data_IF_681954306461
#
_entry.id   IF_681954306461
#
_cell.length_a   1.000
_cell.length_b   1.000
_cell.length_c   1.000
_cell.angle_alpha   90.00
_cell.angle_beta   90.00
_cell.angle_gamma   90.00
#
_symmetry.space_group_name_H-M   'P 1'
#
loop_
_entity.id
_entity.type
_entity.pdbx_description
1 polymer ?
#
# COMPACT_ATOMS: atom_id res chain seq x y z
N UNK A 1 -26.69 -12.18 -4.85
CA UNK A 1 -24.88 -11.45 -5.43
C UNK A 1 -24.58 -10.73 -4.27
N UNK A 2 -24.11 -10.56 -3.07
CA UNK A 2 -24.14 -9.32 -1.95
C UNK A 2 -22.55 -8.59 -2.22
N UNK A 3 -22.70 -7.61 -2.65
CA UNK A 3 -21.55 -7.09 -2.77
C UNK A 3 -20.65 -6.54 -1.47
N UNK A 4 -19.97 -7.17 -0.99
CA UNK A 4 -19.07 -6.88 0.38
C UNK A 4 -19.33 -5.64 0.79
N UNK A 5 -18.83 -4.65 0.34
CA UNK A 5 -18.14 -3.15 0.30
C UNK A 5 -19.29 -2.22 1.01
N UNK A 6 -20.84 -2.95 0.89
CA UNK A 6 -21.02 -1.66 1.86
C UNK A 6 -21.42 -1.87 2.88
N UNK A 7 -20.72 -2.52 4.00
CA UNK A 7 -21.17 -2.86 5.14
C UNK A 7 -19.95 -2.13 6.19
N UNK A 8 -18.82 -1.89 5.34
CA UNK A 8 -17.82 -1.20 5.83
C UNK A 8 -17.73 0.50 5.99
N UNK A 9 -18.62 1.05 5.59
CA UNK A 9 -18.66 2.47 4.88
C UNK A 9 -18.77 3.32 6.38
N UNK A 10 -18.24 3.12 6.99
CA UNK A 10 -18.01 3.86 7.88
C UNK A 10 -16.35 5.19 7.58
N UNK A 11 -16.55 5.71 6.71
CA UNK A 11 -15.16 6.41 6.34
C UNK A 11 -15.75 7.60 7.41
N UNK A 12 -14.95 8.00 7.92
CA UNK A 12 -14.97 8.99 9.21
C UNK A 12 -13.84 9.82 8.17
N UNK A 13 -13.89 10.97 8.41
CA UNK A 13 -13.84 12.59 7.75
C UNK A 13 -12.63 12.61 7.99
N UNK A 14 -11.43 12.24 7.82
CA UNK A 14 -10.00 12.39 7.87
C UNK A 14 -9.42 13.22 7.15
N UNK A 15 -9.54 14.54 6.67
CA UNK A 15 -8.92 15.21 5.93
C UNK A 15 -9.46 15.97 4.46
N UNK A 16 -9.70 17.05 4.12
CA UNK A 16 -10.34 17.58 3.01
C UNK A 16 -10.09 17.12 1.61
N UNK A 17 -8.83 16.35 1.67
CA UNK A 17 -7.84 16.24 0.41
C UNK A 17 -7.43 15.03 0.70
N UNK A 18 -8.19 13.74 1.20
CA UNK A 18 -8.35 12.85 0.55
C UNK A 18 -9.68 11.67 0.23
N UNK A 19 -9.43 11.12 -1.15
CA UNK A 19 -10.53 10.74 -1.74
C UNK A 19 -10.41 9.10 -1.53
N UNK A 20 -11.52 8.42 -1.04
CA UNK A 20 -11.58 6.84 -0.45
C UNK A 20 -11.26 6.34 -2.00
N UNK A 21 -10.64 5.34 -2.13
CA UNK A 21 -10.45 4.26 -2.91
C UNK A 21 -11.86 3.17 -2.89
N UNK A 22 -12.68 3.48 -3.84
CA UNK A 22 -13.39 1.86 -3.82
C UNK A 22 -13.56 0.75 -4.69
N UNK A 23 -12.70 0.97 -5.50
CA UNK A 23 -12.23 -0.23 -7.14
C UNK A 23 -11.01 -0.26 -6.43
N UNK A 24 -10.56 -1.56 -6.64
CA UNK A 24 -9.14 -2.41 -7.21
C UNK A 24 -8.77 -1.70 -8.69
N UNK A 25 -9.66 -1.78 -9.52
CA UNK A 25 -9.68 -1.40 -11.01
C UNK A 25 -8.70 0.02 -11.50
N UNK A 26 -8.92 1.37 -10.17
CA UNK A 26 -8.93 2.49 -10.00
C UNK A 26 -7.36 2.52 -9.98
N UNK A 27 -6.63 1.37 -9.31
CA UNK A 27 -5.58 2.28 -9.04
C UNK A 27 -5.08 0.29 -8.69
N UNK A 28 -4.42 -0.30 -10.22
CA UNK A 28 -4.04 -1.26 -10.67
C UNK A 28 -2.12 -1.89 -10.19
N UNK A 29 -1.62 -0.36 -9.69
CA UNK A 29 -0.42 -0.60 -8.87
C UNK A 29 -0.51 0.09 -7.45
N UNK A 30 -0.41 -0.38 -6.18
CA UNK A 30 -0.43 0.00 -4.96
C UNK A 30 1.24 -0.69 -4.45
N UNK A 31 2.10 -0.11 -4.21
CA UNK A 31 3.31 -0.31 -3.88
C UNK A 31 3.98 0.37 -2.72
N UNK A 32 4.73 -0.42 -2.19
CA UNK A 32 5.53 0.45 -0.72
C UNK A 32 6.97 -0.06 -1.39
N UNK A 33 7.58 1.04 -1.61
CA UNK A 33 9.35 0.94 -1.57
C UNK A 33 10.14 0.72 0.10
N UNK A 34 10.92 -0.19 -0.01
CA UNK A 34 11.69 -0.55 1.35
C UNK A 34 13.12 -0.87 1.06
N UNK A 35 13.98 -1.41 2.04
CA UNK A 35 15.05 -1.87 1.78
C UNK A 35 14.87 -3.44 2.44
N UNK A 36 15.76 -4.32 1.65
CA UNK A 36 16.42 -5.29 1.84
C UNK A 36 16.11 -6.06 3.19
N UNK A 37 17.14 -5.12 4.20
CA UNK A 37 17.10 -5.86 5.56
C UNK A 37 16.09 -5.42 6.50
N UNK A 38 15.09 -4.89 5.91
CA UNK A 38 13.63 -4.48 6.79
C UNK A 38 12.70 -5.31 6.40
N UNK A 39 12.78 -6.59 5.16
CA UNK A 39 12.17 -7.33 5.31
C UNK A 39 11.75 -8.37 5.97
N UNK A 40 12.67 -9.22 6.55
CA UNK A 40 12.10 -10.10 7.78
C UNK A 40 11.41 -9.43 9.00
N UNK A 41 11.52 -8.20 9.42
CA UNK A 41 10.92 -7.68 10.22
C UNK A 41 9.22 -7.07 9.99
N UNK A 42 9.61 -6.97 8.31
CA UNK A 42 8.28 -6.65 7.76
C UNK A 42 7.50 -7.71 7.37
N UNK A 43 7.98 -8.69 6.76
CA UNK A 43 7.15 -9.94 6.96
C UNK A 43 6.57 -10.51 8.21
N UNK A 44 6.91 -10.36 10.01
CA UNK A 44 7.12 -10.76 10.74
C UNK A 44 6.14 -9.98 11.33
N UNK A 45 5.85 -8.94 11.34
CA UNK A 45 5.26 -7.50 11.84
C UNK A 45 4.38 -6.92 11.02
N UNK A 46 4.19 -7.19 9.84
CA UNK A 46 3.87 -6.18 8.36
C UNK A 46 3.96 -4.79 8.35
N UNK A 47 3.81 -4.29 7.41
CA UNK A 47 4.16 -2.43 7.05
C UNK A 47 3.43 -1.68 8.40
N UNK A 48 3.92 -1.39 9.50
CA UNK A 48 3.58 -0.07 9.99
C UNK A 48 3.67 1.17 9.76
N UNK A 49 2.53 2.23 9.95
CA UNK A 49 2.75 3.34 10.03
C UNK A 49 4.13 4.43 10.65
N UNK A 50 4.84 3.58 11.64
CA UNK A 50 5.04 4.22 12.30
C UNK A 50 5.06 5.26 13.33
N UNK A 51 5.39 6.36 13.20
CA UNK A 51 5.23 7.72 13.64
C UNK A 51 4.27 8.29 13.10
N UNK A 52 3.59 7.92 11.57
CA UNK A 52 2.99 8.65 11.31
C UNK A 52 1.30 8.47 11.00
N UNK A 53 0.22 9.06 10.37
CA UNK A 53 -0.92 8.36 10.31
C UNK A 53 -1.23 7.58 9.41
N UNK A 54 -0.76 7.51 8.51
CA UNK A 54 -0.89 6.55 6.91
C UNK A 54 0.08 5.95 7.16
N UNK A 55 0.22 4.34 6.64
CA UNK A 55 1.25 3.54 5.53
C UNK A 55 1.00 4.60 4.19
N UNK A 56 2.40 4.50 3.35
CA UNK A 56 1.95 5.44 1.73
C UNK A 56 2.22 4.11 1.41
N UNK A 57 1.98 4.00 0.17
CA UNK A 57 1.90 3.37 -0.71
C UNK A 57 2.28 4.29 -2.54
N UNK A 58 2.56 4.12 -3.50
CA UNK A 58 3.19 5.18 -4.74
C UNK A 58 1.80 3.96 -5.96
N UNK A 59 0.79 4.68 -6.50
CA UNK A 59 0.22 4.09 -7.47
C UNK A 59 1.01 4.11 -8.94
N UNK A 60 2.80 3.69 -8.75
CA UNK A 60 3.54 3.70 -10.33
C UNK A 60 4.44 2.81 -9.48
N UNK A 61 5.21 2.48 -10.90
CA UNK A 61 6.45 1.71 -9.94
C UNK A 61 7.61 2.98 -10.61
N UNK A 62 8.30 2.77 -9.74
CA UNK A 62 9.67 3.77 -9.67
C UNK A 62 10.34 3.16 -11.37
N UNK A 63 10.92 4.31 -11.86
CA UNK A 63 11.55 4.26 -13.37
C UNK A 63 13.12 4.85 -12.98
N UNK A 64 13.94 4.43 -13.32
CA UNK A 64 15.28 4.44 -13.50
C UNK A 64 15.88 5.89 -13.69
N UNK A 65 15.52 6.56 -12.29
CA UNK A 65 16.03 7.76 -12.42
C UNK A 65 14.90 8.84 -11.72
N UNK A 66 14.17 8.47 -11.66
CA UNK A 66 13.04 9.07 -11.62
C UNK A 66 12.37 9.07 -9.83
N UNK A 67 12.07 10.38 -9.07
CA UNK A 67 11.22 10.26 -7.98
C UNK A 67 9.82 10.06 -8.14
N UNK A 68 9.59 9.36 -7.37
CA UNK A 68 7.85 8.78 -7.64
C UNK A 68 7.39 8.99 -6.25
N UNK A 69 6.38 9.97 -5.92
CA UNK A 69 5.01 10.19 -5.01
C UNK A 69 5.00 8.92 -3.87
N UNK A 70 5.84 9.32 -2.56
CA UNK A 70 5.20 8.29 -1.91
C UNK A 70 6.54 7.16 -1.59
N UNK A 71 7.64 7.48 -2.39
CA UNK A 71 8.55 6.23 -2.28
C UNK A 71 9.74 6.85 -2.50
N UNK A 72 11.06 6.38 -1.81
CA UNK A 72 12.77 7.10 -1.44
C UNK A 72 12.94 6.48 -2.84
N UNK A 73 14.41 7.30 -3.39
CA UNK A 73 14.59 6.77 -4.60
C UNK A 73 15.81 5.18 -4.89
N UNK A 74 16.00 5.17 -3.62
CA UNK A 74 17.47 4.71 -3.23
C UNK A 74 16.77 3.11 -2.23
N UNK A 75 14.93 2.81 -2.74
CA UNK A 75 14.78 1.21 -2.20
C UNK A 75 15.35 0.51 -2.73
N UNK A 76 15.58 -0.72 -2.72
CA UNK A 76 16.19 -1.92 -3.27
C UNK A 76 15.28 -3.50 -3.42
N UNK A 77 13.55 -3.05 -2.58
CA UNK A 77 12.50 -4.12 -2.79
C UNK A 77 11.53 -3.50 -3.01
N UNK A 78 10.46 -3.58 -3.82
CA UNK A 78 8.80 -3.58 -3.80
C UNK A 78 7.96 -4.49 -3.09
N UNK A 79 7.28 -4.40 -2.74
CA UNK A 79 5.46 -5.04 -1.89
C UNK A 79 4.46 -4.41 -2.40
N UNK A 80 4.16 -5.41 -3.54
CA UNK A 80 2.82 -4.91 -3.88
C UNK A 80 1.85 -5.25 -3.06
N UNK A 81 0.61 -4.64 -2.80
CA UNK A 81 -0.46 -4.40 -2.15
C UNK A 81 -1.60 -5.42 -2.78
N UNK A 82 -2.47 -6.32 -2.49
CA UNK A 82 -3.68 -6.89 -2.62
C UNK A 82 -4.42 -5.62 -2.28
N UNK A 83 -4.80 -5.01 -4.09
CA UNK A 83 -5.95 -4.08 -3.30
C UNK A 83 -7.63 -4.55 -2.82
N UNK A 84 -7.79 -5.62 -4.10
CA UNK A 84 -8.88 -6.46 -4.00
C UNK A 84 -8.99 -6.52 -2.65
N UNK A 85 -8.21 -7.58 -2.25
CA UNK A 85 -8.44 -8.38 -1.20
C UNK A 85 -8.61 -7.50 0.50
N UNK A 86 -8.00 -6.22 0.16
CA UNK A 86 -7.33 -5.34 0.86
C UNK A 86 -8.85 -4.55 1.56
N UNK A 87 -9.31 -4.11 0.00
CA UNK A 87 -11.35 -3.79 0.65
C UNK A 87 -11.99 -4.68 0.60
N UNK A 88 -11.99 -5.97 0.07
CA UNK A 88 -12.94 -6.69 0.28
C UNK A 88 -12.85 -7.41 2.31
N UNK A 89 -11.96 -7.21 2.58
CA UNK A 89 -11.22 -7.27 4.03
C UNK A 89 -11.71 -6.05 4.56
N UNK A 90 -12.36 -5.03 4.21
CA UNK A 90 -12.39 -3.72 4.87
C UNK A 90 -11.08 -2.84 5.22
N UNK A 91 -9.89 -2.62 4.75
CA UNK A 91 -8.92 -2.08 4.81
C UNK A 91 -9.82 -0.70 4.21
N UNK A 92 -9.85 0.43 4.65
CA UNK A 92 -9.80 1.89 4.45
C UNK A 92 -8.08 2.68 2.94
N UNK A 93 -8.95 2.45 2.17
CA UNK A 93 -7.74 3.21 0.93
C UNK A 93 -7.84 4.21 0.48
N UNK A 94 -7.17 5.41 0.63
CA UNK A 94 -6.84 6.67 0.55
C UNK A 94 -6.26 7.01 -0.63
N UNK A 95 -6.65 8.01 -2.02
CA UNK A 95 -5.70 8.26 -2.58
C UNK A 95 -6.16 10.19 -2.43
N UNK A 96 -4.39 10.58 -2.15
CA UNK A 96 -4.27 12.36 -1.80
C UNK A 96 -4.13 12.77 -3.54
N UNK A 97 -4.49 13.94 -3.59
CA UNK A 97 -4.11 14.77 -5.02
C UNK A 97 -2.89 14.74 -5.50
N UNK A 98 -1.53 14.52 -4.66
CA UNK A 98 -0.55 14.15 -5.08
C UNK A 98 -0.39 12.57 -5.60
N UNK A 99 -1.57 11.85 -5.43
CA UNK A 99 -1.12 10.59 -6.10
C UNK A 99 -0.76 9.24 -5.48
N UNK A 100 -0.57 9.77 -3.97
CA UNK A 100 -0.08 8.70 -3.01
C UNK A 100 -1.39 8.07 -2.65
N UNK A 101 -0.59 6.65 -2.36
CA UNK A 101 -2.18 6.28 -1.75
C UNK A 101 -1.90 5.98 -0.39
N UNK A 102 -2.79 5.69 0.63
CA UNK A 102 -2.51 6.33 2.12
C UNK A 102 -3.13 4.89 2.85
N UNK A 103 -3.89 4.18 3.74
CA UNK A 103 -3.96 3.78 4.56
C UNK A 103 -3.73 3.65 6.23
N UNK A 104 -4.47 3.98 6.97
CA UNK A 104 -3.97 3.37 8.43
C UNK A 104 -3.91 1.97 8.75
N UNK A 105 -4.51 0.99 7.64
CA UNK A 105 -4.21 -0.21 8.01
C UNK A 105 -5.07 -0.91 8.93
N UNK A 106 -4.64 -1.81 9.68
CA UNK A 106 -5.42 -2.19 10.54
C UNK A 106 -4.92 -2.04 12.07
N UNK A 107 -5.67 -1.27 13.00
CA UNK A 107 -4.57 -1.06 14.22
C UNK A 107 -3.10 -0.26 14.00
N UNK A 108 -3.14 0.82 12.43
CA UNK A 108 -1.64 1.13 12.29
C UNK A 108 -0.54 -0.02 10.91
N UNK A 109 -1.53 -1.00 11.13
CA UNK A 109 -0.79 -1.66 9.97
C UNK A 109 -1.41 -2.29 9.02
N UNK A 110 -0.32 -2.89 8.01
CA UNK A 110 -0.87 -3.59 7.26
C UNK A 110 -0.38 -4.65 7.07
N UNK A 111 -1.02 -6.04 7.30
CA UNK A 111 -0.33 -7.08 7.44
C UNK A 111 0.09 -8.17 6.06
N UNK A 112 1.00 -8.48 6.55
CA UNK A 112 1.91 -9.28 5.20
C UNK A 112 0.30 -10.47 4.36
N UNK A 113 -0.12 -10.79 4.86
CA UNK A 113 -1.66 -11.46 4.27
C UNK A 113 -2.16 -10.67 2.62
N UNK A 114 -1.99 -9.12 3.22
CA UNK A 114 -2.37 -8.80 2.11
C UNK A 114 -1.29 -8.00 0.79
N UNK A 115 -0.30 -9.00 1.09
CA UNK A 115 1.09 -9.06 -0.09
C UNK A 115 0.72 -9.40 -1.22
N UNK A 116 0.71 -8.86 -2.23
CA UNK A 116 0.45 -9.57 -3.35
C UNK A 116 2.24 -10.41 -4.10
N UNK A 117 2.96 -9.73 -4.16
CA UNK A 117 3.91 -10.16 -4.42
C UNK A 117 4.85 -9.46 -3.93
N UNK A 118 6.90 -9.32 -3.96
CA UNK A 118 7.51 -9.06 -3.68
C UNK A 118 8.46 -8.86 -4.51
N UNK A 119 9.03 -8.12 -5.08
CA UNK A 119 10.29 -7.71 -5.60
C UNK A 119 11.26 -7.18 -5.34
N UNK A 120 12.75 -7.29 -5.85
CA UNK A 120 14.09 -6.67 -6.02
C UNK A 120 13.54 -5.38 -6.57
N UNK A 121 14.31 -4.18 -6.56
CA UNK A 121 14.36 -3.06 -7.48
C UNK A 121 16.07 -2.82 -7.52
N UNK A 122 16.41 -2.27 -8.66
CA UNK A 122 16.00 -2.54 -10.05
C UNK A 122 16.04 -3.85 -10.58
N UNK A 123 16.46 -4.62 -10.20
CA UNK A 123 16.60 -6.06 -10.83
C UNK A 123 15.03 -6.96 -11.41
N UNK A 124 14.11 -6.55 -10.78
CA UNK A 124 12.46 -6.88 -10.48
C UNK A 124 12.15 -8.78 -9.97
N UNK A 125 13.17 -9.45 -9.69
CA UNK A 125 13.39 -10.57 -9.07
C UNK A 125 12.32 -10.68 -8.11
N UNK A 126 11.73 -11.54 -8.39
CA UNK A 126 10.85 -11.90 -7.47
C UNK A 126 11.53 -12.59 -6.25
N UNK A 127 10.70 -12.07 -4.71
CA UNK A 127 10.93 -12.80 -3.42
C UNK A 127 10.37 -13.30 -3.05
N UNK A 128 10.21 -14.62 -2.99
CA UNK A 128 9.54 -15.60 -2.12
C UNK A 128 9.04 -14.88 -0.38
N UNK A 129 8.55 -15.31 -0.29
CA UNK A 129 7.92 -15.41 1.40
C UNK A 129 6.48 -15.83 1.98
#
# INVERSE_FOLDING_TARGET
MFCPVLHCLKAVETESLLKPILSAEEFPVCVHGTYRKNLESILGSGLKRMKRLHVHFSCGLPTDGEVISGMRQDVNVLIFLDVRKALEECMKLYISDNKVILTEGFDGVVPPKYFEKIESWPGKQPIPF
#
